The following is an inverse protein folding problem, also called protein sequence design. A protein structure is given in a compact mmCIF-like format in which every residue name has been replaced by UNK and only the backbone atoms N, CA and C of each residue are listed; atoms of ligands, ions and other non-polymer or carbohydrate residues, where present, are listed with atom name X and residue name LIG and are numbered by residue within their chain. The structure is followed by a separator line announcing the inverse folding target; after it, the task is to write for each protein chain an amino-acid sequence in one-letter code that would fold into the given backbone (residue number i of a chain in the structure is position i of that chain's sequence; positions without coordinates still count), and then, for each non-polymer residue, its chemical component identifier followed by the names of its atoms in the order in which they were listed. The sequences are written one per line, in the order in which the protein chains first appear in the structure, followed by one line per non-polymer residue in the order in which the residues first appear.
data_IF_391486721383
#
_entry.id   IF_391486721383
#
_cell.length_a   1.000
_cell.length_b   1.000
_cell.length_c   1.000
_cell.angle_alpha   90.00
_cell.angle_beta   90.00
_cell.angle_gamma   90.00
#
_symmetry.space_group_name_H-M   'P 1'
#
loop_
_entity.id
_entity.type
_entity.pdbx_description
1 polymer ?
#
# COMPACT_ATOMS: atom_id res chain seq x y z
N UNK A 1 12.31 2.50 -33.29
CA UNK A 1 11.69 3.20 -32.13
C UNK A 1 10.75 2.87 -31.84
N UNK A 2 9.51 2.66 -32.73
CA UNK A 2 7.76 2.78 -32.02
C UNK A 2 7.75 1.55 -31.18
N UNK A 3 8.31 0.23 -31.37
CA UNK A 3 8.27 -1.03 -30.91
C UNK A 3 8.67 -0.97 -29.55
N UNK A 4 9.90 -0.07 -29.57
CA UNK A 4 10.44 0.45 -27.89
C UNK A 4 9.59 0.68 -27.02
N UNK A 5 8.67 2.32 -27.71
CA UNK A 5 7.94 2.95 -26.56
C UNK A 5 6.65 2.51 -26.27
N UNK A 6 6.18 1.28 -27.90
CA UNK A 6 5.26 0.27 -27.05
C UNK A 6 5.29 -0.71 -26.27
N UNK A 7 6.53 -1.12 -26.24
CA UNK A 7 7.14 -1.99 -25.22
C UNK A 7 7.23 -1.48 -23.66
N UNK A 8 8.01 -0.03 -23.82
CA UNK A 8 7.90 0.45 -22.50
C UNK A 8 6.86 0.92 -21.77
N UNK A 9 5.62 1.63 -22.79
CA UNK A 9 4.21 1.71 -22.39
C UNK A 9 3.31 0.96 -21.92
N UNK A 10 3.60 -0.36 -22.16
CA UNK A 10 3.35 -1.69 -21.59
C UNK A 10 3.67 -1.89 -20.26
N UNK A 11 4.94 -2.13 -20.16
CA UNK A 11 5.90 -2.08 -18.77
C UNK A 11 5.40 -0.98 -17.74
N UNK A 12 5.32 0.30 -17.65
CA UNK A 12 4.93 1.37 -17.44
C UNK A 12 3.36 0.79 -16.68
N UNK A 13 2.44 0.15 -17.86
CA UNK A 13 1.07 -0.04 -17.22
C UNK A 13 0.85 -1.21 -16.46
N UNK A 14 1.77 -2.21 -16.58
CA UNK A 14 1.87 -2.90 -15.27
C UNK A 14 2.33 -2.65 -14.13
N UNK A 15 3.28 -1.38 -14.35
CA UNK A 15 3.99 -0.77 -12.63
C UNK A 15 2.91 -0.58 -11.91
N UNK A 16 1.96 0.54 -12.94
CA UNK A 16 0.89 1.23 -12.64
C UNK A 16 -0.41 0.28 -12.01
N UNK A 17 -0.39 -0.59 -12.34
CA UNK A 17 -0.87 -1.91 -11.70
C UNK A 17 -0.68 -2.55 -10.51
N UNK A 18 1.01 -2.70 -10.68
CA UNK A 18 1.58 -2.74 -8.87
C UNK A 18 0.92 -1.55 -8.16
N UNK A 19 1.32 -0.67 -8.38
CA UNK A 19 1.19 0.97 -7.22
C UNK A 19 -0.01 0.65 -6.81
N UNK A 20 -1.56 0.55 -8.18
CA UNK A 20 -2.72 0.25 -7.53
C UNK A 20 -3.26 -0.89 -6.44
N UNK A 21 -2.73 -2.44 -6.60
CA UNK A 21 -2.62 -3.29 -5.54
C UNK A 21 -2.20 -2.82 -4.22
N UNK A 22 -0.69 -2.01 -4.25
CA UNK A 22 -0.40 -1.92 -3.08
C UNK A 22 -1.19 -0.68 -2.65
N UNK A 23 -1.97 0.31 -3.08
CA UNK A 23 -2.75 1.15 -2.31
C UNK A 23 -3.85 0.43 -1.87
N UNK A 24 -4.55 -1.08 -2.54
CA UNK A 24 -5.56 -1.75 -2.35
C UNK A 24 -5.09 -2.22 -0.70
N UNK A 25 -3.99 -2.88 -0.98
CA UNK A 25 -3.53 -3.66 0.38
C UNK A 25 -3.28 -2.83 1.61
N UNK A 26 -2.78 -1.23 1.22
CA UNK A 26 -2.64 -0.31 2.40
C UNK A 26 -4.54 0.00 3.28
N UNK A 27 -5.39 0.30 2.27
CA UNK A 27 -6.42 0.31 2.63
C UNK A 27 -7.01 -0.44 3.87
N UNK A 28 -7.17 -1.79 3.19
CA UNK A 28 -7.04 -3.06 4.10
C UNK A 28 -6.63 -3.21 5.37
N UNK A 29 -5.33 -2.82 5.18
CA UNK A 29 -4.45 -2.79 6.34
C UNK A 29 -4.84 -1.67 7.36
N UNK A 30 -4.97 -0.61 7.00
CA UNK A 30 -6.03 1.12 7.59
C UNK A 30 -7.20 0.13 8.23
N UNK A 31 -7.87 -0.19 7.53
CA UNK A 31 -9.43 -1.47 8.02
C UNK A 31 -9.16 -2.17 9.19
N UNK A 32 -7.82 -3.04 8.99
CA UNK A 32 -7.78 -3.84 10.26
C UNK A 32 -7.41 -3.58 11.14
N UNK A 33 -6.39 -2.72 11.29
CA UNK A 33 -6.02 -1.53 11.94
C UNK A 33 -6.58 -0.75 13.03
N UNK A 34 -7.97 -0.01 12.56
CA UNK A 34 -9.15 0.48 13.32
C UNK A 34 -9.64 -0.81 13.51
N UNK A 35 -10.12 -2.05 13.40
CA UNK A 35 -10.80 -2.96 14.01
C UNK A 35 -9.72 -3.57 15.34
N UNK A 36 -8.63 -3.66 14.86
CA UNK A 36 -8.03 -3.96 16.13
C UNK A 36 -7.54 -3.11 17.28
N UNK A 37 -8.07 -1.12 16.95
CA UNK A 37 -8.06 -0.60 17.91
C UNK A 37 -9.42 -0.62 18.67
N UNK A 38 -10.23 -0.86 17.79
CA UNK A 38 -11.62 -1.01 18.53
C UNK A 38 -11.77 -1.87 19.83
N UNK A 39 -11.18 -3.15 18.98
CA UNK A 39 -11.04 -4.54 20.17
C UNK A 39 -10.46 -4.25 21.12
N UNK A 40 -9.39 -3.54 21.13
CA UNK A 40 -8.12 -3.07 22.15
C UNK A 40 -8.79 -2.79 23.48
N UNK A 41 -9.67 -1.14 22.84
CA UNK A 41 -10.49 -0.18 23.95
C UNK A 41 -11.73 -1.32 23.99
N UNK A 42 -12.58 -2.46 23.61
CA UNK A 42 -13.12 -2.94 23.96
C UNK A 42 -12.56 -4.03 25.55
N UNK A 43 -11.65 -4.47 24.83
CA UNK A 43 -10.76 -6.08 26.18
C UNK A 43 -10.58 -4.80 26.95
N UNK A 44 -9.99 -3.95 26.98
CA UNK A 44 -9.76 -2.36 28.06
C UNK A 44 -10.74 -1.87 29.24
N UNK A 45 -11.87 -1.90 28.28
CA UNK A 45 -12.65 -1.47 29.36
C UNK A 45 -13.92 -2.99 29.64
N UNK A 46 -13.69 -3.98 29.20
CA UNK A 46 -14.31 -5.20 29.48
C UNK A 46 -13.05 -5.51 31.10
N UNK A 47 -11.93 -5.10 30.72
CA UNK A 47 -11.23 -5.45 31.57
C UNK A 47 -11.07 -4.66 32.85
N UNK A 48 -11.38 -3.23 32.67
CA UNK A 48 -11.33 -2.72 34.02
C UNK A 48 -12.50 -2.71 34.81
N UNK A 49 -13.79 -3.12 34.05
CA UNK A 49 -15.03 -3.87 34.45
C UNK A 49 -14.95 -4.54 35.30
N UNK A 50 -14.39 -5.92 35.00
CA UNK A 50 -13.82 -7.18 35.35
C UNK A 50 -13.23 -6.78 37.10
N UNK A 51 -12.11 -6.17 36.92
CA UNK A 51 -11.12 -6.06 37.87
C UNK A 51 -11.94 -4.65 39.18
N UNK A 52 -12.89 -3.90 38.42
CA UNK A 52 -13.93 -3.66 39.16
C UNK A 52 -14.85 -4.25 40.50
N UNK A 53 -15.54 -5.24 39.90
CA UNK A 53 -16.29 -6.17 40.25
C UNK A 53 -15.51 -7.03 41.17
N UNK A 54 -14.02 -7.51 40.58
CA UNK A 54 -13.64 -8.34 41.61
C UNK A 54 -13.17 -7.84 42.58
N UNK A 55 -12.68 -6.74 42.52
CA UNK A 55 -12.18 -5.72 43.91
C UNK A 55 -13.44 -4.91 44.93
N UNK A 56 -14.64 -5.05 44.24
CA UNK A 56 -16.21 -4.70 45.37
C UNK A 56 -16.11 -6.24 45.78
N UNK A 57 -15.98 -7.55 45.31
CA UNK A 57 -16.45 -8.86 45.70
C UNK A 57 -15.36 -9.60 47.01
N UNK A 58 -13.60 -9.03 46.61
CA UNK A 58 -13.29 -9.32 47.35
C UNK A 58 -13.34 -8.58 48.50
N UNK A 59 -13.98 -7.42 48.93
CA UNK A 59 -14.37 -7.04 49.69
C UNK A 59 -15.22 -7.30 50.60
N UNK A 60 -16.11 -8.02 49.81
CA UNK A 60 -17.66 -8.39 50.45
C UNK A 60 -17.48 -9.67 51.48
N UNK A 61 -18.20 -10.06 52.33
CA UNK A 61 -18.25 -11.34 53.36
C UNK A 61 -19.21 -12.42 52.88
N UNK A 62 -19.93 -12.06 51.90
CA UNK A 62 -20.98 -12.97 51.50
C UNK A 62 -20.10 -13.90 50.12
N UNK A 63 -18.88 -13.15 50.13
CA UNK A 63 -18.48 -13.48 48.76
C UNK A 63 -17.87 -15.32 48.86
N UNK A 64 -18.16 -16.10 47.79
CA UNK A 64 -17.18 -17.68 47.93
C UNK A 64 -16.19 -17.87 47.35
N UNK A 65 -15.24 -18.19 47.89
CA UNK A 65 -13.67 -18.49 47.33
C UNK A 65 -13.57 -19.34 46.17
N UNK A 66 -15.20 -19.61 45.45
CA UNK A 66 -14.96 -20.59 44.31
C UNK A 66 -15.52 -19.04 43.03
N UNK A 67 -16.27 -18.45 43.51
CA UNK A 67 -17.03 -17.43 42.79
C UNK A 67 -15.28 -16.28 42.56
N UNK A 68 -14.81 -15.71 43.29
CA UNK A 68 -13.48 -15.21 43.22
C UNK A 68 -12.72 -15.97 42.53
N UNK A 69 -12.06 -17.20 42.48
CA UNK A 69 -11.66 -17.80 41.41
C UNK A 69 -12.21 -17.72 40.05
N UNK A 70 -13.17 -17.81 39.65
CA UNK A 70 -13.78 -17.72 38.48
C UNK A 70 -13.74 -16.52 37.99
N UNK A 71 -14.17 -15.62 38.57
CA UNK A 71 -13.77 -13.97 38.06
C UNK A 71 -12.47 -13.81 37.83
N UNK A 72 -11.48 -14.07 38.60
CA UNK A 72 -10.20 -13.96 38.54
C UNK A 72 -9.75 -14.64 36.84
N UNK A 73 -10.37 -15.73 36.75
CA UNK A 73 -10.09 -16.42 35.43
C UNK A 73 -10.72 -16.18 34.30
N UNK A 74 -12.20 -15.54 34.46
CA UNK A 74 -11.98 -14.54 33.42
C UNK A 74 -11.54 -13.08 32.76
N UNK A 75 -10.79 -12.26 34.26
CA UNK A 75 -9.93 -11.00 33.73
C UNK A 75 -8.63 -11.88 33.16
N UNK A 76 -8.01 -13.23 33.60
CA UNK A 76 -7.26 -14.04 32.70
C UNK A 76 -7.45 -13.78 31.46
N UNK A 77 -8.38 -14.41 30.66
CA UNK A 77 -8.85 -14.73 29.68
C UNK A 77 -9.05 -13.26 29.08
N UNK A 78 -9.84 -12.23 29.45
CA UNK A 78 -10.08 -10.92 28.62
C UNK A 78 -8.23 -10.24 28.40
N UNK A 79 -7.65 -10.42 29.18
CA UNK A 79 -5.82 -10.16 29.21
C UNK A 79 -5.55 -10.93 28.28
N UNK A 80 -5.47 -12.13 27.86
CA UNK A 80 -4.86 -12.70 27.21
C UNK A 80 -5.82 -12.29 26.02
N UNK A 81 -6.95 -11.87 25.49
CA UNK A 81 -7.27 -11.77 24.47
C UNK A 81 -7.01 -10.42 24.12
N UNK A 82 -6.67 -9.28 25.10
CA UNK A 82 -6.14 -8.15 24.82
C UNK A 82 -4.45 -8.09 24.76
N UNK A 83 -4.01 -8.74 25.12
CA UNK A 83 -2.48 -9.46 24.42
C UNK A 83 -2.42 -9.33 23.53
N UNK A 84 -3.11 -10.20 22.90
CA UNK A 84 -3.02 -11.25 22.02
C UNK A 84 -3.90 -9.64 20.21
N UNK A 85 -4.22 -9.10 21.11
CA UNK A 85 -4.68 -8.29 19.99
C UNK A 85 -4.16 -6.83 19.86
N UNK A 86 -3.23 -6.76 20.99
CA UNK A 86 -2.21 -5.64 20.54
C UNK A 86 -0.44 -6.23 19.94
N UNK A 87 -0.23 -7.32 19.92
CA UNK A 87 0.52 -8.32 19.49
C UNK A 87 -0.09 -8.70 17.84
N UNK A 88 -0.92 -8.34 17.67
CA UNK A 88 -1.96 -8.74 16.11
C UNK A 88 -1.51 -6.77 15.82
N UNK A 89 -1.74 -6.39 15.76
CA UNK A 89 -2.06 -4.43 15.97
C UNK A 89 -0.53 -3.96 15.85
N UNK A 90 0.45 -4.66 16.44
CA UNK A 90 1.77 -4.30 16.20
C UNK A 90 2.27 -4.81 14.78
N UNK A 91 2.22 -6.32 14.40
CA UNK A 91 2.29 -6.71 12.99
C UNK A 91 2.15 -6.04 12.31
N UNK A 92 0.38 -5.72 12.01
CA UNK A 92 -0.38 -5.17 10.94
C UNK A 92 0.40 -3.88 11.03
N UNK A 93 0.51 -3.00 11.99
CA UNK A 93 1.60 -1.89 11.84
C UNK A 93 2.61 -2.01 10.96
N UNK A 94 3.33 -3.11 11.35
CA UNK A 94 4.98 -2.81 10.74
C UNK A 94 4.64 -3.63 9.32
N UNK A 95 3.56 -4.76 8.99
CA UNK A 95 3.33 -4.75 7.81
C UNK A 95 2.82 -3.60 7.01
N UNK A 96 1.70 -2.65 7.39
CA UNK A 96 1.71 -1.45 7.29
C UNK A 96 2.70 -0.52 6.36
N UNK A 97 3.85 -0.70 7.81
CA UNK A 97 5.14 0.60 6.89
C UNK A 97 5.92 0.05 5.75
N UNK A 98 5.90 -1.38 5.89
CA UNK A 98 6.74 -1.94 4.86
C UNK A 98 6.12 -1.69 3.35
N UNK A 99 4.90 -2.04 3.17
CA UNK A 99 3.60 -1.65 2.19
C UNK A 99 3.54 -0.19 1.36
N UNK A 100 4.00 0.71 2.61
CA UNK A 100 4.09 2.17 2.83
C UNK A 100 5.47 2.28 1.43
N UNK A 101 6.18 1.54 2.03
CA UNK A 101 8.17 1.83 1.42
C UNK A 101 7.85 1.06 0.49
N UNK A 102 7.26 0.15 0.01
CA UNK A 102 7.05 -0.29 -1.33
C UNK A 102 6.39 0.49 -2.25
N UNK A 103 5.03 0.79 -1.75
CA UNK A 103 4.11 1.89 -2.64
C UNK A 103 5.49 2.95 -2.78
N UNK A 104 6.09 3.51 -2.23
CA UNK A 104 6.62 4.73 -2.49
C UNK A 104 7.79 4.53 -3.49
N UNK A 105 8.65 3.17 -3.25
CA UNK A 105 9.51 3.08 -4.21
C UNK A 105 8.92 2.80 -5.56
N UNK A 106 7.83 2.05 -5.69
CA UNK A 106 6.97 1.92 -6.70
C UNK A 106 6.62 3.15 -7.60
N UNK A 107 5.90 3.92 -7.02
CA UNK A 107 5.65 5.50 -6.81
C UNK A 107 7.39 5.85 -7.80
N UNK A 108 8.16 6.06 -7.45
CA UNK A 108 9.51 6.35 -7.71
C UNK A 108 10.03 5.50 -9.42
N UNK A 109 9.69 4.50 -9.34
CA UNK A 109 10.12 3.62 -10.59
C UNK A 109 9.14 4.00 -11.80
N UNK A 110 7.67 4.81 -11.28
CA UNK A 110 6.48 4.77 -12.38
C UNK A 110 6.76 6.04 -13.30
N UNK A 111 7.04 7.01 -11.99
CA UNK A 111 7.88 8.68 -12.54
C UNK A 111 8.86 8.50 -13.51
N UNK A 112 10.12 7.99 -12.97
CA UNK A 112 11.00 7.46 -14.09
C UNK A 112 11.00 6.63 -15.34
N UNK A 113 9.92 5.63 -15.48
CA UNK A 113 9.63 5.50 -16.66
C UNK A 113 8.85 6.06 -17.38
N UNK A 114 7.53 7.17 -17.01
CA UNK A 114 7.17 8.53 -17.69
C UNK A 114 8.38 9.66 -18.37
N UNK A 115 9.09 9.55 -17.48
CA UNK A 115 10.27 10.47 -18.23
C UNK A 115 10.83 9.61 -19.59
N UNK A 116 11.42 8.93 -18.88
CA UNK A 116 11.86 8.05 -20.20
C UNK A 116 11.20 7.81 -21.65
N UNK A 117 9.95 7.31 -21.29
CA UNK A 117 8.83 7.07 -22.09
C UNK A 117 8.67 8.75 -23.02
N UNK A 118 8.73 9.74 -22.36
CA UNK A 118 8.69 10.90 -23.14
C UNK A 118 9.90 11.44 -23.92
N UNK A 119 10.83 10.75 -23.03
CA UNK A 119 12.17 11.12 -23.91
C UNK A 119 12.82 10.37 -25.25
N UNK A 120 11.81 8.95 -25.36
CA UNK A 120 11.37 7.80 -26.19
C UNK A 120 10.42 8.68 -27.36
N UNK A 121 9.33 9.33 -26.72
CA UNK A 121 8.78 10.06 -27.54
C UNK A 121 9.41 10.77 -28.53
N UNK A 122 9.84 11.67 -27.87
CA UNK A 122 10.59 12.96 -27.91
C UNK A 122 11.25 12.56 -29.56
N UNK A 123 12.51 11.63 -29.21
CA UNK A 123 13.58 11.19 -29.47
C UNK A 123 12.71 10.62 -31.42
N UNK A 124 12.11 9.98 -31.36
CA UNK A 124 11.44 9.14 -31.86
C UNK A 124 10.57 10.34 -33.20
N UNK A 125 9.74 11.24 -32.49
CA UNK A 125 9.42 12.33 -33.18
C UNK A 125 10.06 13.48 -34.09
N UNK A 126 11.24 13.70 -33.74
CA UNK A 126 12.46 14.14 -34.40
C UNK A 126 13.09 13.35 -35.40
N UNK A 127 13.21 11.68 -34.92
CA UNK A 127 13.22 11.03 -36.13
C UNK A 127 12.51 10.92 -37.29
N UNK A 128 11.46 10.74 -37.49
CA UNK A 128 10.50 11.23 -38.20
C UNK A 128 10.78 12.40 -38.97
N UNK A 129 10.79 13.57 -38.21
CA UNK A 129 11.25 14.58 -39.38
C UNK A 129 12.39 14.74 -39.98
N UNK A 130 13.37 14.03 -39.11
CA UNK A 130 14.70 14.02 -40.37
C UNK A 130 14.22 12.87 -41.03
N UNK A 131 13.51 11.78 -41.32
CA UNK A 131 13.60 11.06 -42.16
C UNK A 131 12.20 11.74 -43.74
N UNK A 132 11.17 12.62 -42.95
CA UNK A 132 10.23 13.65 -44.05
C UNK A 132 11.68 14.21 -44.69
N UNK A 133 12.35 15.50 -43.85
CA UNK A 133 13.20 16.28 -44.22
C UNK A 133 13.93 15.75 -45.38
N UNK A 134 14.54 14.39 -45.01
CA UNK A 134 15.24 13.50 -45.91
C UNK A 134 14.93 13.48 -47.48
N UNK A 135 13.70 13.12 -47.65
CA UNK A 135 12.56 12.22 -48.10
C UNK A 135 11.62 13.94 -49.13
N UNK A 136 12.47 15.10 -48.75
CA UNK A 136 11.89 16.01 -49.51
C UNK A 136 13.08 17.06 -50.20
N UNK A 137 14.47 16.70 -49.71
CA UNK A 137 15.62 17.14 -50.18
C UNK A 137 15.30 16.04 -51.23
N UNK A 138 15.55 14.75 -51.04
CA UNK A 138 16.28 14.01 -52.51
C UNK A 138 14.89 14.24 -53.38
N UNK A 139 13.54 14.44 -52.96
CA UNK A 139 12.61 15.06 -54.27
C UNK A 139 13.48 16.23 -55.09
N UNK A 140 13.30 17.24 -54.55
CA UNK A 140 13.81 18.84 -54.49
C UNK A 140 15.04 18.33 -55.91
N UNK A 141 15.89 17.71 -55.48
CA UNK A 141 17.45 16.74 -56.15
C UNK A 141 16.88 16.74 -57.21
N UNK A 142 16.04 15.81 -57.42
CA UNK A 142 15.56 15.16 -58.35
C UNK A 142 14.84 16.04 -59.85
N UNK A 143 13.96 16.93 -58.85
CA UNK A 143 13.55 18.04 -59.45
C UNK A 143 14.27 19.24 -60.14
N UNK A 144 15.28 19.52 -59.21
CA UNK A 144 16.49 20.70 -59.78
C UNK A 144 17.66 20.17 -60.88
N UNK A 145 17.30 18.94 -60.78
CA UNK A 145 18.16 17.79 -62.38
C UNK A 145 17.62 18.41 -63.66
N UNK A 146 16.70 19.07 -63.72
CA UNK A 146 16.09 19.20 -65.04
C UNK A 146 16.43 21.11 -65.40
N UNK A 147 17.51 21.24 -65.19
CA UNK A 147 17.96 22.71 -65.75
C UNK A 147 18.69 22.78 -66.86
N UNK A 148 18.34 22.97 -67.86
CA UNK A 148 18.63 22.95 -69.57
C UNK A 148 20.11 23.39 -69.45
#
# INVERSE_FOLDING_TARGET
MKFKIDRFSRIKGLKETEEELFKAQLARLDELLEELRRKEMQFASEYDALANAFAVQNRGISTSLAQLWAQRQEIECVREKHSYVCRLRARAEEERKRVLEELLAKRVEVKLMEKLLERLEREYRAELLRIEQRGLDEMGQRRGGFSL
#
